data_IF_168196371516
#
_entry.id   IF_168196371516
#
_cell.length_a   1.000
_cell.length_b   1.000
_cell.length_c   1.000
_cell.angle_alpha   90.00
_cell.angle_beta   90.00
_cell.angle_gamma   90.00
#
_symmetry.space_group_name_H-M   'P 1'
#
loop_
_entity.id
_entity.type
_entity.pdbx_description
1 polymer ?
#
# COMPACT_ATOMS: atom_id res chain seq x y z
N UNK A 1 1.43 -10.55 17.13
CA UNK A 1 0.32 -9.89 15.60
C UNK A 1 -0.74 -9.57 16.33
N UNK A 2 -0.83 -7.82 15.89
CA UNK A 2 -1.79 -6.59 16.05
C UNK A 2 -2.82 -7.22 15.54
N UNK A 3 -4.49 -7.66 16.01
CA UNK A 3 -5.24 -8.56 15.35
C UNK A 3 -5.91 -7.11 14.77
N UNK A 4 -6.47 -6.47 13.47
CA UNK A 4 -6.94 -5.60 12.88
C UNK A 4 -8.56 -6.16 13.47
N UNK A 5 -8.53 -5.87 14.05
CA UNK A 5 -10.50 -5.45 15.08
C UNK A 5 -11.04 -4.56 15.36
N UNK A 6 -12.11 -3.80 15.00
CA UNK A 6 -13.08 -3.23 15.02
C UNK A 6 -12.94 -2.77 17.00
N UNK A 7 -12.88 -1.43 17.04
CA UNK A 7 -12.67 -0.87 18.98
C UNK A 7 -14.35 -2.10 19.67
N UNK A 8 -15.27 -2.36 18.86
CA UNK A 8 -16.47 -3.02 19.32
C UNK A 8 -16.02 -4.44 19.42
N UNK A 9 -15.14 -4.91 18.55
CA UNK A 9 -14.97 -6.51 18.51
C UNK A 9 -14.20 -6.81 19.82
N UNK A 10 -13.14 -5.68 19.72
CA UNK A 10 -12.44 -5.87 20.65
C UNK A 10 -12.49 -5.79 22.28
N UNK A 11 -13.72 -4.86 22.41
CA UNK A 11 -14.47 -4.42 23.58
C UNK A 11 -14.88 -6.20 24.06
N UNK A 12 -15.61 -6.56 23.13
CA UNK A 12 -16.67 -7.90 23.13
C UNK A 12 -15.28 -8.99 23.48
N UNK A 13 -14.35 -8.99 22.96
CA UNK A 13 -13.06 -9.93 23.20
C UNK A 13 -12.70 -9.91 24.48
N UNK A 14 -12.65 -8.65 25.02
CA UNK A 14 -11.91 -8.32 26.74
C UNK A 14 -12.90 -8.76 27.38
N UNK A 15 -14.57 -8.70 27.20
CA UNK A 15 -15.51 -9.34 27.60
C UNK A 15 -15.51 -10.48 27.50
N UNK A 16 -16.02 -11.24 26.85
CA UNK A 16 -15.43 -12.58 26.41
C UNK A 16 -14.42 -13.10 27.52
N UNK A 17 -13.10 -12.94 27.51
CA UNK A 17 -11.78 -13.30 28.02
C UNK A 17 -12.02 -13.06 29.48
N UNK A 18 -12.64 -12.22 30.12
CA UNK A 18 -12.60 -11.79 31.78
C UNK A 18 -13.82 -12.26 31.78
N UNK A 19 -15.05 -12.89 31.25
CA UNK A 19 -16.15 -13.17 32.26
C UNK A 19 -15.76 -14.73 32.55
N UNK A 20 -14.86 -15.46 32.16
CA UNK A 20 -14.33 -16.60 32.86
C UNK A 20 -13.35 -16.25 33.67
N UNK A 21 -12.84 -15.11 34.31
CA UNK A 21 -12.01 -15.01 35.26
C UNK A 21 -13.05 -14.25 36.48
N UNK A 22 -13.22 -15.53 37.96
CA UNK A 22 -13.83 -15.48 38.94
C UNK A 22 -13.72 -14.25 39.61
N UNK A 23 -11.77 -13.47 39.66
CA UNK A 23 -11.83 -12.62 40.39
C UNK A 23 -12.09 -11.19 39.59
N UNK A 24 -12.21 -11.15 38.41
CA UNK A 24 -12.99 -9.74 37.84
C UNK A 24 -14.30 -10.11 37.30
N UNK A 25 -15.04 -10.99 37.74
CA UNK A 25 -16.21 -10.94 36.86
C UNK A 25 -17.20 -9.58 37.15
N UNK A 26 -17.33 -9.48 38.27
CA UNK A 26 -18.12 -8.12 38.94
C UNK A 26 -16.98 -7.09 38.56
N UNK A 27 -16.15 -6.74 37.99
CA UNK A 27 -15.87 -5.34 37.35
C UNK A 27 -16.42 -4.81 36.29
N UNK A 28 -16.33 -3.11 36.14
CA UNK A 28 -16.93 -3.09 34.83
C UNK A 28 -16.19 -3.07 33.21
N UNK A 29 -16.35 -3.85 32.34
CA UNK A 29 -15.26 -4.08 31.71
C UNK A 29 -15.64 -3.16 30.65
N UNK A 30 -14.38 -2.61 30.13
CA UNK A 30 -13.98 -1.42 29.08
C UNK A 30 -14.67 -1.20 28.05
N UNK A 31 -15.63 -0.37 27.49
CA UNK A 31 -16.86 -0.38 26.63
C UNK A 31 -15.62 0.17 25.75
N UNK A 32 -16.28 0.39 23.90
CA UNK A 32 -15.45 0.39 23.12
C UNK A 32 -14.64 2.02 22.88
N UNK A 33 -15.39 2.93 23.84
CA UNK A 33 -15.01 3.85 23.87
C UNK A 33 -13.42 3.92 24.53
N UNK A 34 -14.06 3.25 25.73
CA UNK A 34 -12.00 3.39 26.35
C UNK A 34 -11.08 2.79 25.82
N UNK A 35 -11.57 1.41 25.36
CA UNK A 35 -10.59 0.90 24.04
C UNK A 35 -9.97 1.97 22.94
N UNK A 36 -10.95 2.70 22.41
CA UNK A 36 -10.28 3.94 21.50
C UNK A 36 -9.71 4.68 22.23
N UNK A 37 -9.86 5.60 23.46
CA UNK A 37 -9.10 6.78 24.06
C UNK A 37 -7.74 5.60 24.61
N UNK A 38 -7.45 3.95 25.08
CA UNK A 38 -6.42 3.55 25.32
C UNK A 38 -5.57 4.01 24.00
N UNK A 39 -6.04 3.45 22.94
CA UNK A 39 -5.59 3.26 21.82
C UNK A 39 -4.88 4.86 21.15
N UNK A 40 -5.59 5.92 21.66
CA UNK A 40 -4.52 7.12 21.51
C UNK A 40 -3.87 7.37 22.17
N UNK A 41 -3.73 6.94 23.65
CA UNK A 41 -3.32 7.19 24.61
C UNK A 41 -1.28 6.85 24.10
N UNK A 42 -1.43 5.50 23.88
CA UNK A 42 -0.49 4.64 23.21
C UNK A 42 -0.02 5.57 22.31
N UNK A 43 -0.63 5.66 21.06
CA UNK A 43 -0.18 6.50 19.84
C UNK A 43 0.52 7.80 20.13
N UNK A 44 0.02 8.44 21.22
CA UNK A 44 0.33 9.72 21.67
C UNK A 44 1.86 10.14 22.81
N UNK A 45 1.66 8.57 23.68
CA UNK A 45 2.71 8.62 24.53
C UNK A 45 3.97 7.47 22.84
N UNK A 46 3.68 7.00 21.95
CA UNK A 46 4.55 6.51 21.18
C UNK A 46 5.31 7.78 20.11
N UNK A 47 4.11 8.84 20.12
CA UNK A 47 4.59 9.82 18.90
C UNK A 47 5.70 10.86 19.81
N UNK A 48 5.23 10.66 20.95
CA UNK A 48 5.96 11.85 22.37
C UNK A 48 7.68 11.34 23.33
N UNK A 49 7.44 9.99 23.16
CA UNK A 49 8.62 9.11 23.64
C UNK A 49 10.01 9.69 23.43
N UNK A 50 11.06 9.72 24.50
CA UNK A 50 12.25 10.04 23.93
C UNK A 50 12.70 8.16 22.93
N UNK A 51 13.42 8.83 21.64
CA UNK A 51 13.85 8.19 20.22
C UNK A 51 14.92 7.53 21.23
N UNK A 52 15.18 6.29 20.22
CA UNK A 52 17.14 5.80 20.46
C UNK A 52 17.86 6.87 19.73
N UNK A 53 18.96 7.42 20.48
CA UNK A 53 19.50 8.54 19.58
C UNK A 53 20.58 7.45 18.69
N UNK A 54 20.97 7.16 17.39
CA UNK A 54 22.07 6.94 16.48
C UNK A 54 22.30 7.82 15.16
N UNK A 55 23.31 6.87 14.58
CA UNK A 55 24.30 7.93 13.69
C UNK A 55 23.57 6.62 12.11
N UNK A 56 22.67 5.96 11.86
CA UNK A 56 22.47 5.40 10.82
C UNK A 56 20.96 5.33 10.38
N UNK A 57 20.12 6.21 10.41
CA UNK A 57 18.76 6.11 10.92
C UNK A 57 18.01 6.35 9.45
N UNK A 58 17.05 5.82 8.91
CA UNK A 58 16.38 6.19 7.83
C UNK A 58 15.01 6.67 7.74
N UNK A 59 14.28 7.69 7.25
CA UNK A 59 13.18 8.27 7.29
C UNK A 59 12.49 7.75 6.06
N UNK A 60 11.14 7.56 6.25
CA UNK A 60 9.59 7.30 5.42
C UNK A 60 8.61 8.46 5.40
N UNK A 61 8.73 9.25 4.57
CA UNK A 61 7.53 9.98 4.44
C UNK A 61 6.09 9.75 3.55
N UNK A 62 5.63 10.03 4.09
CA UNK A 62 4.10 9.94 3.22
C UNK A 62 3.23 11.15 3.73
N UNK A 63 2.39 12.00 2.57
CA UNK A 63 1.11 12.60 2.83
C UNK A 63 0.04 11.73 2.70
N UNK A 64 0.02 11.32 3.78
CA UNK A 64 -0.85 10.21 3.19
C UNK A 64 -2.45 10.59 3.96
N UNK A 65 -2.97 11.21 4.36
CA UNK A 65 -4.25 11.44 5.06
C UNK A 65 -4.61 12.89 4.56
N UNK A 66 -5.68 13.02 3.84
CA UNK A 66 -6.28 14.23 3.68
C UNK A 66 -7.57 14.35 4.48
N UNK A 67 -7.48 15.01 5.35
CA UNK A 67 -8.96 15.34 6.41
C UNK A 67 -9.66 16.60 5.74
N UNK A 68 -10.65 16.61 4.92
CA UNK A 68 -11.01 17.94 4.51
C UNK A 68 -9.91 18.82 3.58
N UNK A 69 -9.59 19.67 3.77
CA UNK A 69 -8.25 20.60 3.49
C UNK A 69 -7.10 20.13 3.93
N UNK A 70 -7.15 19.94 4.81
CA UNK A 70 -5.66 19.48 5.57
C UNK A 70 -5.12 18.22 5.15
N UNK A 71 -3.83 18.12 5.23
CA UNK A 71 -2.62 17.41 4.71
C UNK A 71 -2.05 16.86 6.33
N UNK A 72 -2.09 15.71 6.16
CA UNK A 72 -0.90 14.59 7.24
C UNK A 72 -0.16 14.37 7.05
N UNK A 73 1.19 14.78 7.26
CA UNK A 73 2.72 14.85 7.18
C UNK A 73 2.98 14.01 8.07
N UNK A 74 3.47 12.45 7.72
CA UNK A 74 3.52 10.97 8.57
C UNK A 74 5.49 11.00 8.04
N UNK A 75 6.32 10.88 9.25
CA UNK A 75 7.51 10.27 9.35
C UNK A 75 8.14 9.67 10.06
N UNK A 76 8.32 8.34 9.26
CA UNK A 76 8.57 6.98 10.19
C UNK A 76 10.37 7.26 9.94
N UNK A 77 10.24 6.11 11.15
CA UNK A 77 11.92 6.03 11.24
C UNK A 77 12.38 4.61 11.53
N UNK A 78 13.34 4.02 11.15
CA UNK A 78 13.93 2.94 11.43
C UNK A 78 15.44 2.75 11.32
N UNK A 79 16.63 1.90 12.08
CA UNK A 79 17.39 2.44 12.39
C UNK A 79 17.95 0.69 11.53
N UNK A 80 19.07 1.44 10.36
CA UNK A 80 19.96 0.91 9.33
C UNK A 80 20.47 -0.27 9.59
N UNK A 81 20.52 -0.57 11.09
CA UNK A 81 21.25 -1.82 11.67
C UNK A 81 20.66 -2.49 12.06
N UNK A 82 19.33 -2.07 12.50
CA UNK A 82 18.53 -3.03 13.10
C UNK A 82 17.02 -3.41 11.58
N UNK A 83 17.44 -3.11 10.69
CA UNK A 83 16.86 -4.08 9.59
C UNK A 83 16.32 -5.68 9.79
N UNK A 84 15.48 -6.13 10.05
CA UNK A 84 14.97 -7.58 9.29
C UNK A 84 15.42 -7.68 7.82
N UNK A 85 15.60 -9.24 8.10
CA UNK A 85 15.69 -10.10 7.08
C UNK A 85 14.00 -10.48 6.15
N UNK A 86 13.59 -9.85 6.70
CA UNK A 86 11.95 -9.56 5.89
C UNK A 86 11.48 -8.66 5.30
N UNK A 87 10.18 -8.41 4.50
CA UNK A 87 9.62 -7.12 4.59
C UNK A 87 9.40 -6.81 5.70
N UNK A 88 9.41 -5.10 5.86
CA UNK A 88 9.31 -4.27 7.07
C UNK A 88 7.56 -4.05 6.93
N UNK A 89 7.16 -4.08 8.43
CA UNK A 89 6.04 -4.24 9.22
C UNK A 89 6.16 -2.54 10.08
N UNK A 90 5.01 -2.56 10.36
CA UNK A 90 4.69 -1.35 11.49
C UNK A 90 5.40 -1.24 12.69
N UNK A 91 5.82 -2.47 13.20
CA UNK A 91 6.34 -3.03 14.13
C UNK A 91 7.75 -2.24 13.76
N UNK A 92 8.56 -2.39 13.25
CA UNK A 92 10.07 -2.44 12.74
C UNK A 92 10.35 -0.61 12.55
N UNK A 93 9.24 0.02 13.07
CA UNK A 93 9.14 1.72 12.39
C UNK A 93 9.19 2.23 13.93
N UNK A 94 9.77 3.28 13.99
CA UNK A 94 9.34 4.74 14.91
C UNK A 94 8.59 5.68 14.00
N UNK A 95 7.25 5.96 14.99
CA UNK A 95 6.45 7.15 14.63
C UNK A 95 7.82 8.04 14.95
N UNK A 96 8.09 9.22 14.69
CA UNK A 96 8.62 10.23 14.81
C UNK A 96 7.96 11.76 14.67
N UNK A 97 6.84 11.60 13.52
CA UNK A 97 6.32 13.06 13.27
C UNK A 97 4.92 12.73 12.70
N UNK A 98 3.99 13.14 13.25
CA UNK A 98 2.81 13.40 12.82
C UNK A 98 1.86 14.90 12.36
N UNK A 99 2.02 15.39 11.60
CA UNK A 99 1.98 16.99 11.33
C UNK A 99 0.92 16.71 10.43
N UNK A 100 -0.25 17.99 10.73
CA UNK A 100 -1.34 18.38 9.97
C UNK A 100 -1.03 19.89 9.37
N UNK A 101 -1.11 19.79 8.58
CA UNK A 101 -0.63 20.60 7.39
C UNK A 101 -1.97 21.46 6.50
N UNK A 102 -2.56 23.12 6.72
CA UNK A 102 -3.39 23.16 5.52
C UNK A 102 -2.86 23.16 4.60
N UNK A 103 -1.77 23.78 4.28
CA UNK A 103 -0.89 23.62 2.65
C UNK A 103 1.04 22.88 3.04
N UNK A 104 1.11 21.66 2.85
CA UNK A 104 2.52 21.07 2.35
C UNK A 104 3.32 22.37 1.55
N UNK A 105 4.02 23.23 2.05
CA UNK A 105 5.21 23.35 1.33
C UNK A 105 6.57 22.76 1.92
N UNK A 106 7.37 23.16 0.49
CA UNK A 106 8.87 22.47 0.42
C UNK A 106 9.74 22.94 1.75
N UNK A 107 9.14 23.91 2.40
CA UNK A 107 10.26 24.57 3.40
C UNK A 107 9.54 24.34 4.80
N UNK A 108 8.05 23.65 5.05
CA UNK A 108 7.63 23.20 6.11
C UNK A 108 7.74 21.62 6.41
N UNK A 109 7.84 20.89 5.01
CA UNK A 109 8.52 19.82 5.18
C UNK A 109 10.20 19.28 5.26
N UNK A 110 10.48 20.61 4.76
CA UNK A 110 12.04 20.35 5.04
C UNK A 110 12.76 20.76 6.77
N UNK A 111 11.44 21.06 7.83
CA UNK A 111 12.01 21.88 9.00
C UNK A 111 11.32 20.46 9.88
N UNK A 112 10.02 19.83 9.55
CA UNK A 112 9.74 18.65 9.77
C UNK A 112 10.64 17.56 9.72
N UNK A 113 11.44 17.46 8.70
CA UNK A 113 12.44 16.42 8.89
C UNK A 113 13.89 16.67 9.49
N UNK A 114 14.14 18.29 9.50
CA UNK A 114 15.46 18.76 10.92
C UNK A 114 15.10 18.31 12.15
N UNK A 115 13.33 18.89 12.78
CA UNK A 115 12.78 18.10 13.91
C UNK A 115 13.03 16.58 13.82
N UNK A 116 13.02 15.79 13.05
CA UNK A 116 12.90 14.41 13.19
C UNK A 116 14.03 14.16 13.56
N UNK A 117 15.60 14.67 12.76
CA UNK A 117 16.74 14.34 12.85
C UNK A 117 17.54 14.53 14.32
N UNK A 118 16.84 15.85 14.55
CA UNK A 118 17.30 15.91 16.10
C UNK A 118 16.65 14.88 16.79
N UNK A 119 15.17 14.61 16.94
CA UNK A 119 15.08 13.78 17.90
C UNK A 119 15.70 12.27 17.98
N UNK A 120 16.21 11.95 16.56
CA UNK A 120 16.98 10.56 16.54
C UNK A 120 18.35 10.06 16.60
N UNK A 121 18.66 12.11 15.67
CA UNK A 121 20.42 11.84 15.53
C UNK A 121 20.37 11.70 14.18
N UNK A 122 21.61 11.17 13.34
CA UNK A 122 22.24 11.46 12.47
C UNK A 122 21.18 10.11 11.83
N UNK A 123 20.19 10.92 10.46
CA UNK A 123 19.60 10.30 9.13
C UNK A 123 20.69 10.25 8.15
N UNK A 124 21.21 9.34 7.63
CA UNK A 124 21.68 8.49 6.45
C UNK A 124 21.02 8.03 5.14
N UNK A 125 19.25 8.04 5.28
CA UNK A 125 18.82 7.73 3.82
C UNK A 125 17.19 8.91 4.14
N UNK A 126 16.43 8.97 2.92
CA UNK A 126 15.15 9.60 3.19
C UNK A 126 15.00 8.86 2.13
N UNK A 127 13.65 8.13 2.49
CA UNK A 127 12.31 7.26 1.45
C UNK A 127 11.00 8.62 1.19
N UNK A 128 10.75 8.29 0.44
CA UNK A 128 9.18 8.93 -0.23
C UNK A 128 8.65 8.77 -1.33
N UNK A 129 7.62 9.27 -1.89
CA UNK A 129 7.07 9.13 -3.43
C UNK A 129 7.70 10.26 -3.77
N UNK A 130 7.12 10.58 -5.13
CA UNK A 130 8.00 11.36 -5.95
C UNK A 130 6.74 12.56 -6.32
N UNK A 131 5.93 12.75 -4.68
CA UNK A 131 5.06 14.15 -4.94
C UNK A 131 5.88 15.41 -5.39
N UNK A 132 5.50 17.08 -5.97
CA UNK A 132 6.01 18.13 -6.20
C UNK A 132 7.05 18.66 -4.85
N UNK A 133 5.90 18.55 -4.23
CA UNK A 133 6.27 19.62 -2.71
C UNK A 133 7.37 18.56 -1.99
N UNK A 134 6.77 17.31 -1.63
CA UNK A 134 7.89 16.44 -0.98
C UNK A 134 8.91 16.55 -1.74
N UNK A 135 9.41 16.04 -3.06
CA UNK A 135 10.29 16.12 -3.54
C UNK A 135 11.11 17.46 -3.54
N UNK A 136 11.05 18.40 -3.09
CA UNK A 136 11.48 19.91 -3.31
C UNK A 136 11.79 19.93 -1.62
N UNK A 137 10.75 19.93 -0.79
CA UNK A 137 11.37 19.68 0.52
C UNK A 137 12.22 18.59 1.19
N UNK A 138 12.70 17.51 0.08
CA UNK A 138 13.75 16.25 0.53
C UNK A 138 14.40 16.73 -0.31
N UNK A 139 14.25 17.22 -1.59
CA UNK A 139 15.64 18.00 -1.68
C UNK A 139 16.41 19.19 -0.92
N UNK A 140 15.93 19.86 -0.50
CA UNK A 140 16.59 20.76 0.44
C UNK A 140 17.21 20.09 1.53
N UNK A 141 16.11 19.19 2.31
CA UNK A 141 16.74 18.58 3.95
C UNK A 141 18.11 17.63 3.05
N UNK A 142 17.96 16.71 1.84
CA UNK A 142 19.12 15.56 1.66
C UNK A 142 20.26 16.61 1.23
N UNK A 143 20.19 17.57 0.18
CA UNK A 143 21.35 18.44 0.13
C UNK A 143 22.04 19.15 1.09
N UNK A 144 21.23 19.73 2.46
CA UNK A 144 21.69 20.28 3.25
C UNK A 144 22.79 19.48 4.24
N UNK A 145 22.27 18.17 4.75
CA UNK A 145 22.89 16.88 5.65
C UNK A 145 23.82 16.32 4.43
N UNK A 146 23.62 16.07 3.32
CA UNK A 146 24.77 15.16 2.44
C UNK A 146 23.92 13.83 2.42
N UNK A 147 22.65 13.84 2.44
CA UNK A 147 22.41 12.32 2.73
C UNK A 147 21.14 12.22 1.33
N UNK A 148 21.85 10.38 1.48
CA UNK A 148 20.53 9.56 0.00
C UNK A 148 19.39 10.03 -0.29
N UNK A 149 18.80 10.31 -1.25
CA UNK A 149 17.18 9.86 -1.38
C UNK A 149 17.17 8.66 -1.99
N UNK A 150 16.27 7.98 -1.64
CA UNK A 150 15.22 7.27 -2.44
C UNK A 150 14.01 7.20 -2.65
N UNK A 151 13.30 6.68 -3.61
CA UNK A 151 11.81 7.09 -4.00
C UNK A 151 11.40 5.05 -4.21
N UNK A 152 9.59 5.74 -3.57
CA UNK A 152 8.95 4.27 -3.32
C UNK A 152 8.57 3.83 -4.68
N UNK A 153 9.64 2.79 -4.95
CA UNK A 153 9.22 1.79 -5.82
C UNK A 153 8.03 1.48 -6.07
N UNK A 154 7.17 1.34 -5.18
CA UNK A 154 6.03 0.52 -5.94
C UNK A 154 4.80 2.10 -6.48
N UNK A 155 5.14 3.12 -5.71
CA UNK A 155 4.73 4.32 -5.83
C UNK A 155 4.86 4.33 -7.46
N UNK A 156 6.02 4.16 -7.69
CA UNK A 156 6.84 4.74 -8.94
C UNK A 156 6.42 3.49 -10.43
N UNK A 157 6.63 2.46 -10.13
CA UNK A 157 5.68 1.41 -10.97
C UNK A 157 4.07 1.79 -11.11
N UNK A 158 3.37 2.41 -10.12
CA UNK A 158 1.93 2.98 -9.70
C UNK A 158 1.65 4.19 -11.15
N UNK A 159 2.60 5.28 -10.91
CA UNK A 159 3.01 5.83 -11.78
C UNK A 159 3.27 5.46 -13.41
N UNK A 160 4.09 5.08 -13.23
CA UNK A 160 4.24 4.27 -14.86
C UNK A 160 2.87 3.72 -15.23
N UNK A 161 2.13 2.80 -15.12
CA UNK A 161 1.49 2.08 -15.24
C UNK A 161 0.32 2.95 -15.43
N UNK A 162 0.07 3.67 -14.80
CA UNK A 162 -0.85 5.03 -14.54
C UNK A 162 -0.74 6.05 -16.22
N UNK A 163 0.50 5.82 -16.77
CA UNK A 163 0.75 6.57 -18.28
C UNK A 163 0.10 5.75 -18.87
N UNK A 164 0.34 4.48 -19.47
CA UNK A 164 -0.13 3.77 -19.82
C UNK A 164 -1.42 3.37 -19.97
N UNK A 165 -2.17 3.40 -18.97
CA UNK A 165 -3.59 3.06 -19.07
C UNK A 165 -4.60 4.05 -18.73
N UNK A 166 -4.22 5.31 -18.29
CA UNK A 166 -4.63 6.28 -17.94
C UNK A 166 -5.59 6.78 -19.28
N UNK A 167 -5.41 6.73 -20.36
CA UNK A 167 -6.00 6.78 -21.67
C UNK A 167 -6.23 6.10 -22.29
N UNK A 168 -5.99 4.63 -21.65
CA UNK A 168 -6.32 3.60 -22.76
C UNK A 168 -8.19 2.99 -22.57
N UNK A 169 -8.41 3.23 -23.86
CA UNK A 169 -9.97 3.07 -23.98
C UNK A 169 -10.60 1.85 -23.34
N UNK A 170 -9.83 0.64 -24.24
CA UNK A 170 -9.91 -0.99 -23.80
C UNK A 170 -9.97 -0.93 -22.43
N UNK A 171 -8.86 -0.32 -21.29
CA UNK A 171 -8.90 -0.36 -19.75
C UNK A 171 -10.09 0.54 -19.15
N UNK A 172 -10.51 1.94 -19.80
CA UNK A 172 -11.78 2.38 -19.56
C UNK A 172 -12.65 1.86 -19.47
N UNK A 173 -13.04 1.00 -20.78
CA UNK A 173 -14.17 0.36 -21.10
C UNK A 173 -14.58 -0.60 -19.81
N UNK A 174 -13.39 -1.51 -19.82
CA UNK A 174 -13.20 -2.36 -18.85
C UNK A 174 -13.55 -2.67 -17.26
N UNK A 175 -12.90 -1.58 -17.14
CA UNK A 175 -12.84 -0.99 -15.59
C UNK A 175 -14.22 -0.35 -15.34
N UNK A 176 -15.40 0.32 -16.62
CA UNK A 176 -16.39 0.49 -16.27
C UNK A 176 -17.16 -0.89 -16.05
N UNK A 177 -17.50 -1.74 -17.16
CA UNK A 177 -18.10 -2.94 -16.71
C UNK A 177 -17.82 -3.67 -15.87
N UNK A 178 -16.39 -3.86 -15.62
CA UNK A 178 -16.09 -4.62 -14.01
C UNK A 178 -16.97 -3.76 -12.68
N UNK A 179 -17.31 -2.63 -12.51
CA UNK A 179 -17.83 -1.52 -11.97
C UNK A 179 -19.31 -1.78 -11.68
N UNK A 180 -19.96 -2.02 -12.98
CA UNK A 180 -21.15 -2.40 -12.89
C UNK A 180 -21.71 -3.53 -12.96
N UNK A 181 -20.92 -4.59 -13.14
CA UNK A 181 -21.11 -6.18 -12.97
C UNK A 181 -20.97 -6.18 -11.41
N UNK A 182 -20.20 -5.57 -10.88
CA UNK A 182 -20.66 -5.55 -9.14
C UNK A 182 -21.60 -4.94 -8.80
N UNK A 183 -21.70 -3.96 -9.14
CA UNK A 183 -23.06 -3.16 -7.97
C UNK A 183 -23.77 -4.41 -8.64
N UNK A 184 -24.32 -5.17 -10.00
CA UNK A 184 -25.50 -6.17 -9.97
C UNK A 184 -24.91 -7.80 -9.67
N UNK A 185 -24.12 -8.22 -8.90
CA UNK A 185 -24.01 -9.25 -8.21
C UNK A 185 -24.23 -8.98 -6.75
N UNK A 186 -23.39 -8.03 -6.30
CA UNK A 186 -23.11 -8.01 -4.83
C UNK A 186 -24.79 -8.23 -4.20
N UNK A 187 -25.77 -8.39 -4.34
CA UNK A 187 -27.01 -8.80 -3.96
C UNK A 187 -27.61 -9.93 -4.73
N UNK A 188 -27.31 -10.86 -5.05
CA UNK A 188 -27.61 -12.01 -5.81
C UNK A 188 -26.54 -13.03 -5.59
N UNK A 189 -26.86 -14.38 -5.28
CA UNK A 189 -25.78 -15.58 -5.94
C UNK A 189 -24.40 -15.25 -5.68
N UNK A 190 -24.48 -14.55 -7.05
CA UNK A 190 -23.24 -14.42 -7.92
C UNK A 190 -22.64 -13.41 -7.10
N UNK A 191 -22.76 -13.27 -5.90
CA UNK A 191 -21.57 -12.13 -5.14
C UNK A 191 -20.33 -12.04 -4.52
N UNK A 192 -20.02 -13.86 -4.58
CA UNK A 192 -18.60 -14.60 -4.72
C UNK A 192 -17.58 -14.38 -5.73
N UNK A 193 -18.78 -14.26 -7.10
CA UNK A 193 -17.81 -14.11 -8.15
C UNK A 193 -17.85 -12.49 -8.74
N UNK A 194 -18.06 -11.09 -8.31
CA UNK A 194 -18.15 -10.45 -8.42
C UNK A 194 -16.72 -9.26 -8.34
N UNK A 195 -16.33 -9.13 -9.47
CA UNK A 195 -15.09 -8.03 -9.25
C UNK A 195 -14.57 -7.62 -7.95
N UNK A 196 -13.59 -7.25 -7.83
CA UNK A 196 -12.68 -6.48 -6.63
C UNK A 196 -12.83 -5.44 -6.74
N UNK A 197 -13.12 -4.74 -5.47
CA UNK A 197 -13.47 -3.19 -5.03
C UNK A 197 -12.62 -2.29 -6.05
N UNK A 198 -12.68 -1.67 -6.93
CA UNK A 198 -11.32 -0.42 -7.97
C UNK A 198 -11.80 0.80 -6.66
N UNK A 199 -10.03 1.23 -5.86
CA UNK A 199 -10.49 2.25 -5.64
C UNK A 199 -9.84 3.19 -6.30
N UNK A 200 -10.72 4.84 -6.60
CA UNK A 200 -9.80 5.36 -7.39
C UNK A 200 -8.59 6.03 -7.42
N UNK A 201 -8.10 6.42 -5.98
CA UNK A 201 -6.88 7.08 -5.76
C UNK A 201 -5.69 5.74 -6.36
N UNK A 202 -5.98 4.65 -5.81
CA UNK A 202 -5.33 3.55 -5.30
C UNK A 202 -5.12 2.47 -6.72
N UNK A 203 -5.91 2.99 -7.85
CA UNK A 203 -6.02 1.86 -8.87
C UNK A 203 -5.34 1.15 -9.57
N UNK A 204 -4.44 1.68 -9.70
CA UNK A 204 -3.03 1.31 -11.06
C UNK A 204 -1.60 0.90 -9.58
N UNK A 205 -1.86 0.97 -8.47
CA UNK A 205 -1.43 0.11 -7.18
C UNK A 205 -1.78 -1.45 -7.46
N UNK A 206 -3.12 -1.14 -7.41
CA UNK A 206 -4.14 -2.77 -7.03
C UNK A 206 -4.76 -2.85 -8.38
N UNK A 207 -3.61 -2.74 -9.24
CA UNK A 207 -3.87 -3.50 -11.04
C UNK A 207 -4.32 -5.02 -10.90
N UNK A 208 -3.07 -5.33 -10.33
CA UNK A 208 -2.96 -6.78 -10.14
C UNK A 208 -4.32 -7.86 -9.19
N UNK A 209 -5.32 -7.37 -8.38
CA UNK A 209 -6.75 -7.54 -8.18
C UNK A 209 -7.21 -7.80 -9.22
N UNK A 210 -7.92 -6.86 -10.14
CA UNK A 210 -8.45 -6.72 -10.94
C UNK A 210 -7.70 -7.85 -12.33
N UNK A 211 -6.55 -7.59 -12.71
CA UNK A 211 -5.98 -8.74 -13.68
C UNK A 211 -6.55 -10.33 -13.05
N UNK A 212 -6.18 -10.44 -12.06
CA UNK A 212 -5.87 -12.19 -11.32
C UNK A 212 -7.34 -12.35 -11.66
N UNK A 213 -8.16 -11.18 -10.96
CA UNK A 213 -9.77 -11.66 -11.05
C UNK A 213 -10.19 -12.14 -12.69
N UNK A 214 -10.07 -11.08 -13.35
CA UNK A 214 -10.01 -11.01 -14.87
C UNK A 214 -9.60 -12.58 -15.60
N UNK A 215 -8.70 -12.46 -15.40
CA UNK A 215 -7.74 -14.06 -15.77
C UNK A 215 -8.45 -15.19 -15.11
N UNK A 216 -9.07 -15.34 -13.66
CA UNK A 216 -9.79 -16.53 -12.94
C UNK A 216 -11.11 -16.75 -14.20
N UNK A 217 -11.92 -15.40 -14.76
CA UNK A 217 -13.12 -15.52 -14.95
C UNK A 217 -12.84 -15.97 -16.61
N UNK A 218 -12.09 -15.44 -16.92
CA UNK A 218 -11.71 -15.60 -18.16
C UNK A 218 -11.44 -17.63 -18.51
N UNK A 219 -10.97 -18.17 -17.89
CA UNK A 219 -10.58 -19.42 -17.53
C UNK A 219 -11.59 -20.41 -17.53
N UNK A 220 -12.79 -19.49 -15.98
CA UNK A 220 -13.90 -20.64 -16.02
C UNK A 220 -14.80 -20.38 -16.99
N UNK A 221 -14.77 -19.10 -17.61
CA UNK A 221 -15.97 -19.05 -18.42
C UNK A 221 -15.76 -20.33 -19.86
N UNK A 222 -14.11 -20.64 -19.79
CA UNK A 222 -13.77 -21.64 -20.87
C UNK A 222 -13.74 -23.19 -20.38
N UNK A 223 -14.29 -23.26 -19.09
CA UNK A 223 -15.00 -24.54 -18.87
C UNK A 223 -16.25 -24.96 -18.65
N UNK A 224 -16.41 -26.01 -19.51
CA UNK A 224 -17.87 -26.06 -19.94
C UNK A 224 -18.71 -26.95 -18.25
N UNK A 225 -17.40 -27.26 -17.62
CA UNK A 225 -17.32 -28.02 -16.17
C UNK A 225 -17.40 -27.27 -14.63
N UNK A 226 -17.66 -25.57 -15.20
CA UNK A 226 -17.66 -24.88 -13.75
C UNK A 226 -18.65 -24.94 -12.74
N UNK A 227 -18.80 -25.28 -11.84
CA UNK A 227 -19.52 -25.14 -11.19
C UNK A 227 -20.51 -23.95 -11.21
N UNK A 228 -20.06 -22.76 -11.30
CA UNK A 228 -21.02 -21.41 -11.42
C UNK A 228 -21.01 -21.19 -12.94
N UNK A 229 -21.03 -21.93 -14.20
CA UNK A 229 -20.98 -21.59 -15.51
C UNK A 229 -22.12 -20.75 -15.92
N UNK A 230 -23.30 -20.98 -15.33
CA UNK A 230 -24.79 -20.04 -15.47
C UNK A 230 -24.66 -18.64 -15.00
N UNK A 231 -24.01 -18.66 -13.60
CA UNK A 231 -23.78 -17.20 -13.08
C UNK A 231 -22.79 -16.54 -13.72
N UNK A 232 -21.46 -17.51 -14.12
CA UNK A 232 -20.51 -16.47 -14.90
C UNK A 232 -21.04 -15.86 -16.23
N UNK A 233 -21.61 -16.96 -17.06
CA UNK A 233 -22.14 -16.66 -18.64
C UNK A 233 -23.25 -15.35 -18.38
N UNK A 234 -24.06 -15.44 -17.50
CA UNK A 234 -24.88 -14.25 -16.94
C UNK A 234 -24.44 -12.63 -16.68
N UNK A 235 -23.63 -12.97 -15.99
CA UNK A 235 -22.65 -11.44 -15.17
C UNK A 235 -22.03 -11.24 -15.52
N UNK A 236 -20.30 -12.28 -16.05
CA UNK A 236 -19.39 -11.54 -16.58
C UNK A 236 -18.69 -12.47 -18.13
N UNK A 237 -19.64 -12.76 -19.01
CA UNK A 237 -19.92 -13.12 -20.17
C UNK A 237 -18.69 -11.89 -21.13
N UNK A 238 -19.04 -10.36 -20.69
CA UNK A 238 -18.38 -9.76 -21.13
C UNK A 238 -16.86 -9.57 -21.22
N UNK A 239 -16.30 -10.35 -20.11
CA UNK A 239 -15.01 -10.25 -20.20
C UNK A 239 -14.29 -10.96 -21.25
N UNK A 240 -15.09 -12.18 -21.50
CA UNK A 240 -14.17 -12.24 -23.55
C UNK A 240 -14.01 -11.30 -24.36
N UNK A 241 -15.02 -10.22 -23.83
CA UNK A 241 -14.38 -9.18 -25.20
C UNK A 241 -12.75 -8.29 -24.45
N UNK A 242 -12.63 -8.71 -23.16
CA UNK A 242 -11.12 -7.83 -23.53
C UNK A 242 -10.41 -9.52 -23.06
N UNK A 243 -10.17 -10.29 -23.64
CA UNK A 243 -9.04 -10.94 -23.19
C UNK A 243 -7.90 -10.77 -23.78
N UNK A 244 -7.60 -10.44 -24.69
CA UNK A 244 -6.41 -9.50 -24.78
C UNK A 244 -5.96 -8.39 -23.82
N UNK A 245 -6.54 -7.55 -23.83
CA UNK A 245 -6.30 -7.03 -22.07
C UNK A 245 -5.97 -7.22 -20.94
N UNK A 246 -6.61 -8.34 -20.66
CA UNK A 246 -6.68 -9.19 -19.49
C UNK A 246 -4.93 -9.60 -19.58
N UNK A 247 -4.76 -10.44 -20.68
CA UNK A 247 -3.35 -11.32 -20.90
C UNK A 247 -2.46 -9.78 -20.49
N UNK A 248 -2.62 -8.89 -21.42
CA UNK A 248 -1.18 -7.57 -20.93
C UNK A 248 -1.57 -7.44 -19.84
N UNK A 249 -2.71 -6.81 -19.52
CA UNK A 249 -2.53 -6.71 -17.54
C UNK A 249 -1.75 -7.77 -16.77
N UNK A 250 -2.14 -9.00 -17.22
CA UNK A 250 -1.67 -10.39 -16.36
C UNK A 250 0.36 -10.01 -16.43
N UNK A 251 0.43 -10.07 -17.70
CA UNK A 251 1.68 -9.61 -18.30
C UNK A 251 2.67 -8.32 -17.16
N UNK A 252 1.90 -7.33 -17.14
CA UNK A 252 2.26 -6.22 -16.73
C UNK A 252 2.18 -6.57 -15.27
N UNK A 253 1.82 -7.04 -14.61
CA UNK A 253 1.80 -7.60 -13.12
C UNK A 253 2.61 -8.40 -12.89
N UNK A 254 2.98 -9.21 -13.53
CA UNK A 254 4.24 -10.45 -13.80
C UNK A 254 5.39 -9.22 -13.39
N UNK A 255 5.72 -8.59 -14.66
CA UNK A 255 7.05 -7.45 -14.82
C UNK A 255 6.83 -6.19 -13.37
N UNK A 256 5.99 -6.27 -13.01
CA UNK A 256 5.53 -5.89 -11.94
C UNK A 256 6.24 -5.99 -10.41
N UNK A 257 6.06 -7.79 -10.20
CA UNK A 257 6.24 -8.21 -9.49
C UNK A 257 7.59 -8.64 -9.26
N UNK A 258 8.11 -9.08 -10.50
CA UNK A 258 9.56 -9.48 -10.67
C UNK A 258 10.52 -8.24 -10.32
N UNK A 259 10.39 -6.99 -10.79
CA UNK A 259 10.85 -6.17 -10.75
C UNK A 259 11.16 -5.54 -9.05
N UNK A 260 9.70 -5.66 -8.37
CA UNK A 260 9.72 -5.48 -6.55
C UNK A 260 10.22 -6.24 -6.32
N UNK A 261 10.15 -7.91 -6.26
CA UNK A 261 11.17 -8.29 -5.84
C UNK A 261 12.35 -8.16 -5.98
N UNK A 262 12.68 -8.28 -7.38
CA UNK A 262 14.26 -7.91 -7.44
C UNK A 262 14.84 -6.61 -6.53
N UNK A 263 14.15 -5.81 -6.54
CA UNK A 263 14.61 -4.48 -5.45
C UNK A 263 14.50 -4.84 -4.25
N UNK A 264 13.35 -5.11 -3.36
CA UNK A 264 13.16 -6.05 -2.26
C UNK A 264 14.59 -7.00 -1.83
N UNK A 265 15.14 -7.51 -2.72
CA UNK A 265 16.27 -8.85 -2.29
C UNK A 265 17.90 -7.57 -2.70
N UNK A 266 17.57 -7.17 -4.07
CA UNK A 266 19.44 -6.50 -3.95
C UNK A 266 19.44 -5.12 -3.48
N UNK A 267 17.97 -4.69 -3.21
CA UNK A 267 17.53 -3.14 -3.01
C UNK A 267 18.35 -2.31 -3.88
N UNK A 268 18.43 -1.21 -3.99
CA UNK A 268 18.36 0.37 -5.18
C UNK A 268 20.23 0.43 -5.24
N UNK A 269 20.77 -0.18 -6.25
CA UNK A 269 22.07 0.28 -7.04
C UNK A 269 21.85 1.20 -8.09
N UNK A 270 23.51 1.74 -8.83
CA UNK A 270 24.09 2.22 -9.70
C UNK A 270 23.14 0.97 -11.18
N UNK A 271 23.40 0.09 -10.29
CA UNK A 271 23.36 -1.07 -11.94
C UNK A 271 21.82 -1.74 -12.18
N UNK A 272 21.21 -1.35 -11.17
CA UNK A 272 19.54 -1.51 -10.65
C UNK A 272 18.89 -1.16 -12.21
N UNK A 273 19.46 -0.39 -13.18
CA UNK A 273 18.63 -0.03 -14.04
C UNK A 273 18.74 -1.42 -15.46
N UNK A 274 20.17 -1.82 -15.34
CA UNK A 274 20.65 -3.03 -16.44
C UNK A 274 20.37 -4.12 -15.79
N UNK A 275 19.84 -4.81 -14.66
CA UNK A 275 19.62 -5.64 -13.93
C UNK A 275 17.92 -5.77 -14.11
N UNK A 276 17.22 -4.41 -14.21
CA UNK A 276 15.89 -4.59 -14.50
C UNK A 276 15.44 -4.55 -15.93
N UNK A 277 16.77 -4.67 -16.72
CA UNK A 277 16.57 -4.22 -18.29
C UNK A 277 16.63 -5.80 -18.42
N UNK A 278 17.55 -6.67 -18.00
CA UNK A 278 17.49 -8.52 -18.60
C UNK A 278 16.59 -8.91 -17.66
N UNK A 279 15.79 -8.95 -16.38
CA UNK A 279 14.46 -9.20 -15.80
C UNK A 279 13.59 -8.88 -17.07
N UNK A 280 13.10 -7.29 -17.64
CA UNK A 280 12.16 -7.44 -19.19
C UNK A 280 12.31 -8.23 -20.13
N UNK A 281 13.75 -8.44 -20.88
CA UNK A 281 14.17 -9.36 -21.94
C UNK A 281 14.06 -10.75 -21.21
N UNK A 282 14.03 -11.31 -20.44
CA UNK A 282 13.77 -12.52 -19.39
C UNK A 282 12.40 -12.95 -19.96
N UNK A 283 11.60 -11.46 -19.71
CA UNK A 283 10.09 -11.84 -19.51
C UNK A 283 9.40 -11.53 -20.76
N UNK A 284 9.84 -11.01 -21.54
CA UNK A 284 9.32 -10.24 -23.03
C UNK A 284 9.62 -11.54 -24.13
N UNK A 285 11.07 -11.74 -24.16
CA UNK A 285 11.19 -12.85 -25.08
C UNK A 285 10.54 -13.91 -25.28
N UNK A 286 10.01 -14.78 -24.29
CA UNK A 286 9.52 -16.10 -24.12
C UNK A 286 7.81 -16.13 -24.66
N UNK A 287 7.36 -14.57 -25.17
CA UNK A 287 6.23 -14.02 -25.31
C UNK A 287 6.03 -13.71 -26.32
N UNK A 288 6.97 -13.17 -27.00
CA UNK A 288 7.09 -13.01 -28.71
C UNK A 288 7.04 -13.70 -29.53
N UNK A 289 7.42 -15.30 -29.01
CA UNK A 289 7.35 -16.49 -29.97
C UNK A 289 5.91 -17.48 -29.80
N UNK A 290 5.02 -16.75 -29.33
CA UNK A 290 3.56 -17.53 -29.21
C UNK A 290 2.63 -15.99 -29.94
#
# INVERSE_FOLDING_TARGET
>A
MQAAVSFRAASKAIHIAFSNFPAIKNQAIPGYKSVRRWLTRIGLYKLNCLKEQGTDWALIIDNSIQLGVHKCLVILGLRLSKLPKRALTFEDMDVLAIEIHENTDAKSICESLKKAQKRVGQVRMVCADDGPDLRRGLNMFCKEYNIGRVLDVTHKIGTFLKKFLEKDAPWGAFTAAAAEAKRKMQQTPAAHLAPPNQRTKSRFLNIEILACWGSNVAIALKNPKHPDKELLEKYCGWVRRYETLIEQLSQMVLISQKVRQHIREHGLSKNTGDQIEKILEDVIDPLAVN
#
